data_IF_727362520838
#
_entry.id   IF_727362520838
#
_cell.length_a   1.000
_cell.length_b   1.000
_cell.length_c   1.000
_cell.angle_alpha   90.00
_cell.angle_beta   90.00
_cell.angle_gamma   90.00
#
_symmetry.space_group_name_H-M   'P 1'
#
loop_
_entity.id
_entity.type
_entity.pdbx_description
1 polymer ?
#
# COMPACT_ATOMS: atom_id res chain seq x y z
N UNK A 1 0.52 -27.33 -97.46
CA UNK A 1 -0.31 -27.50 -96.40
C UNK A 1 0.41 -28.16 -95.54
N UNK A 2 0.59 -28.10 -93.93
CA UNK A 2 -0.61 -27.47 -93.07
C UNK A 2 -0.08 -27.35 -91.86
N UNK A 3 0.11 -25.71 -91.25
CA UNK A 3 -0.10 -25.22 -89.50
C UNK A 3 0.27 -26.69 -88.60
N UNK A 4 0.38 -26.46 -87.56
CA UNK A 4 0.59 -26.05 -86.43
C UNK A 4 2.07 -26.19 -84.94
N UNK A 5 2.33 -25.41 -84.70
CA UNK A 5 2.03 -24.01 -83.69
C UNK A 5 2.66 -24.68 -82.53
N UNK A 6 3.53 -23.44 -82.12
CA UNK A 6 4.35 -23.75 -81.07
C UNK A 6 3.39 -23.31 -79.88
N UNK A 7 3.62 -23.78 -78.44
CA UNK A 7 3.33 -22.94 -77.41
C UNK A 7 3.81 -23.50 -75.83
N UNK A 8 4.67 -22.36 -76.02
CA UNK A 8 5.59 -22.17 -74.79
C UNK A 8 4.99 -21.36 -73.61
N UNK A 9 4.82 -22.40 -72.82
CA UNK A 9 4.14 -22.50 -71.45
C UNK A 9 5.00 -21.45 -70.48
N UNK A 10 4.97 -20.33 -70.65
CA UNK A 10 5.27 -19.56 -69.40
C UNK A 10 4.82 -19.80 -68.24
N UNK A 11 5.24 -20.87 -67.12
CA UNK A 11 4.99 -20.91 -65.74
C UNK A 11 5.56 -19.34 -65.09
N UNK A 12 4.79 -18.34 -64.73
CA UNK A 12 5.24 -17.55 -63.59
C UNK A 12 5.04 -17.95 -62.02
N UNK A 13 6.30 -18.77 -61.93
CA UNK A 13 6.00 -18.52 -60.26
C UNK A 13 5.83 -17.45 -59.86
N UNK A 14 4.56 -17.23 -59.15
CA UNK A 14 4.14 -16.11 -58.17
C UNK A 14 4.45 -16.45 -57.20
N UNK A 15 5.85 -16.26 -56.67
CA UNK A 15 5.79 -16.51 -54.48
C UNK A 15 5.48 -15.27 -54.06
N UNK A 16 4.22 -15.96 -53.12
CA UNK A 16 3.58 -15.16 -52.30
C UNK A 16 4.90 -14.52 -51.22
N UNK A 17 5.01 -13.31 -51.33
CA UNK A 17 5.71 -12.48 -50.17
C UNK A 17 4.58 -13.07 -48.84
N UNK A 18 5.30 -13.75 -47.99
CA UNK A 18 4.84 -13.71 -46.68
C UNK A 18 5.18 -12.36 -45.96
N UNK A 19 4.05 -11.14 -45.83
CA UNK A 19 4.77 -10.64 -45.26
C UNK A 19 4.23 -10.49 -43.69
N UNK A 20 4.74 -11.30 -42.88
CA UNK A 20 5.30 -10.98 -41.81
C UNK A 20 4.68 -10.02 -40.93
N UNK A 21 3.36 -9.30 -40.97
CA UNK A 21 2.96 -8.60 -40.38
C UNK A 21 3.45 -8.83 -38.53
N UNK A 22 3.90 -8.45 -38.28
CA UNK A 22 4.44 -7.49 -36.24
C UNK A 22 3.33 -6.88 -35.90
N UNK A 23 2.32 -7.80 -35.55
CA UNK A 23 1.32 -7.37 -34.66
C UNK A 23 1.09 -7.59 -33.41
N UNK A 24 1.86 -6.66 -32.71
CA UNK A 24 1.83 -6.92 -30.98
C UNK A 24 0.03 -7.49 -31.03
N UNK A 25 0.62 -8.42 -30.50
CA UNK A 25 -0.66 -9.33 -29.95
C UNK A 25 -0.87 -8.94 -28.47
N UNK A 26 -1.65 -7.78 -28.48
CA UNK A 26 -2.41 -7.32 -27.23
C UNK A 26 -3.18 -8.51 -26.80
N UNK A 27 -2.79 -9.04 -25.77
CA UNK A 27 -3.75 -9.87 -25.05
C UNK A 27 -5.56 -9.29 -25.12
N UNK A 28 -6.34 -10.11 -25.84
CA UNK A 28 -7.57 -9.86 -25.63
C UNK A 28 -8.73 -9.51 -24.97
N UNK A 29 -9.78 -8.40 -25.08
CA UNK A 29 -10.00 -7.60 -23.98
C UNK A 29 -10.73 -9.31 -22.93
N UNK A 30 -11.09 -10.45 -23.32
CA UNK A 30 -11.57 -11.54 -22.63
C UNK A 30 -10.36 -12.06 -21.53
N UNK A 31 -9.12 -11.72 -21.86
CA UNK A 31 -8.01 -12.20 -20.90
C UNK A 31 -7.24 -11.60 -20.53
N UNK A 32 -8.00 -10.13 -19.85
CA UNK A 32 -7.17 -9.64 -18.79
C UNK A 32 -8.08 -9.53 -17.96
N UNK A 33 -7.06 -9.67 -16.61
CA UNK A 33 -7.82 -10.09 -15.49
C UNK A 33 -8.64 -8.75 -14.77
N UNK A 34 -9.88 -9.43 -14.66
CA UNK A 34 -10.70 -8.41 -13.81
C UNK A 34 -10.22 -7.23 -13.09
N UNK A 35 -10.44 -5.73 -13.69
CA UNK A 35 -9.88 -4.65 -12.62
C UNK A 35 -8.66 -4.35 -13.00
N UNK A 36 -7.51 -5.43 -13.63
CA UNK A 36 -5.89 -4.51 -14.31
C UNK A 36 -6.50 -3.23 -14.89
N UNK A 37 -5.29 -2.44 -14.45
CA UNK A 37 -5.16 -1.17 -14.65
C UNK A 37 -3.51 -1.56 -15.37
N UNK A 38 -3.73 -0.77 -16.68
CA UNK A 38 -2.24 -0.15 -17.42
C UNK A 38 -1.35 0.80 -16.50
N UNK A 39 0.15 0.64 -15.95
CA UNK A 39 0.69 1.17 -15.72
C UNK A 39 1.22 2.18 -16.98
N UNK A 40 1.55 3.10 -16.48
CA UNK A 40 2.27 4.31 -17.71
C UNK A 40 3.26 3.44 -18.15
N UNK A 41 3.62 3.75 -19.38
CA UNK A 41 5.02 3.29 -20.21
C UNK A 41 6.09 3.67 -19.58
N UNK A 42 6.53 4.99 -18.58
CA UNK A 42 7.56 5.07 -18.18
C UNK A 42 8.05 3.85 -16.45
N UNK A 43 7.05 3.34 -16.43
CA UNK A 43 7.41 2.16 -15.49
C UNK A 43 8.55 1.30 -15.98
N UNK A 44 9.50 0.51 -15.13
CA UNK A 44 10.62 0.13 -15.58
C UNK A 44 9.73 -1.25 -15.96
N UNK A 45 10.26 -1.40 -17.28
CA UNK A 45 10.27 -3.22 -17.64
C UNK A 45 10.85 -3.85 -17.15
N UNK A 46 10.80 -4.44 -15.85
CA UNK A 46 12.29 -4.54 -14.74
C UNK A 46 11.39 -7.09 -15.02
N UNK A 47 12.71 -7.51 -15.42
CA UNK A 47 12.60 -8.92 -15.14
C UNK A 47 12.40 -9.36 -13.58
N UNK A 48 12.35 -8.38 -13.01
CA UNK A 48 12.37 -8.74 -11.70
C UNK A 48 13.60 -9.67 -10.80
N UNK A 49 14.80 -8.96 -11.47
CA UNK A 49 15.89 -9.58 -10.54
C UNK A 49 15.67 -7.60 -9.98
N UNK A 50 15.89 -7.51 -8.84
CA UNK A 50 15.72 -6.38 -7.60
C UNK A 50 17.57 -5.93 -7.49
N UNK A 51 18.61 -6.60 -7.78
CA UNK A 51 19.92 -6.38 -7.82
C UNK A 51 20.18 -5.75 -8.80
N UNK A 52 19.96 -6.15 -10.42
CA UNK A 52 20.31 -5.81 -11.16
C UNK A 52 19.19 -4.35 -11.16
N UNK A 53 18.17 -4.00 -11.20
CA UNK A 53 17.16 -2.99 -11.10
C UNK A 53 17.65 -2.02 -10.08
N UNK A 54 18.17 -2.19 -9.25
CA UNK A 54 19.19 -1.40 -8.16
C UNK A 54 20.65 -0.79 -9.02
N UNK A 55 21.18 -1.78 -9.44
CA UNK A 55 22.20 -1.29 -9.95
C UNK A 55 22.32 -0.32 -10.80
N UNK A 56 21.18 -0.87 -12.15
CA UNK A 56 20.87 0.06 -13.15
C UNK A 56 20.61 1.77 -12.77
N UNK A 57 19.33 1.57 -11.73
CA UNK A 57 19.07 2.74 -10.94
C UNK A 57 20.55 3.58 -10.39
N UNK A 58 21.23 2.97 -9.64
CA UNK A 58 22.10 3.96 -9.26
C UNK A 58 23.35 4.06 -10.65
N UNK A 59 23.71 3.83 -11.58
CA UNK A 59 24.20 3.74 -12.66
C UNK A 59 23.69 5.40 -13.23
N UNK A 60 22.33 5.58 -13.13
CA UNK A 60 21.56 6.89 -13.64
C UNK A 60 21.06 8.02 -12.60
N UNK A 61 22.08 7.45 -11.54
CA UNK A 61 21.77 8.62 -10.11
C UNK A 61 20.34 8.65 -9.74
N UNK A 62 19.54 7.13 -10.05
CA UNK A 62 18.50 7.29 -9.52
C UNK A 62 18.03 5.89 -8.46
N UNK A 63 16.71 6.50 -7.44
CA UNK A 63 16.58 5.05 -6.44
C UNK A 63 15.56 4.13 -7.34
N UNK A 64 15.15 3.55 -6.62
CA UNK A 64 14.17 2.12 -6.83
C UNK A 64 12.78 2.55 -5.68
N UNK A 65 12.02 2.40 -6.75
CA UNK A 65 10.26 2.44 -6.21
C UNK A 65 9.93 1.01 -6.61
N UNK A 66 9.90 -0.12 -5.46
CA UNK A 66 9.24 -1.06 -5.42
C UNK A 66 7.71 -0.73 -5.31
N UNK A 67 6.40 -0.61 -6.13
CA UNK A 67 5.17 -0.48 -6.43
C UNK A 67 4.27 -1.77 -6.10
N UNK A 68 4.05 -2.19 -5.05
CA UNK A 68 3.32 -3.59 -4.85
C UNK A 68 1.34 -3.08 -5.44
N UNK A 69 0.85 -3.58 -6.15
CA UNK A 69 -0.57 -3.57 -6.33
C UNK A 69 -1.04 -5.11 -6.74
N UNK A 70 -2.07 -4.81 -7.08
CA UNK A 70 -3.26 -6.43 -7.32
C UNK A 70 -4.22 -5.71 -8.13
N UNK A 71 -4.85 -6.66 -8.81
CA UNK A 71 -5.41 -6.49 -9.85
C UNK A 71 -7.00 -5.86 -9.47
N UNK A 72 -7.96 -5.42 -9.86
CA UNK A 72 -9.41 -4.77 -8.77
C UNK A 72 -9.10 -3.98 -7.66
N UNK A 73 -7.99 -3.41 -7.83
CA UNK A 73 -7.49 -2.45 -6.48
C UNK A 73 -7.78 -1.10 -6.94
N UNK A 74 -8.94 -0.35 -6.31
CA UNK A 74 -9.53 1.11 -6.31
C UNK A 74 -8.45 2.00 -6.44
N UNK A 75 -7.60 1.95 -5.37
CA UNK A 75 -6.32 2.99 -4.56
C UNK A 75 -5.50 2.92 -5.15
N UNK A 76 -4.84 2.01 -6.31
CA UNK A 76 -4.16 2.04 -7.03
C UNK A 76 -4.27 1.92 -8.23
N UNK A 77 -5.98 2.18 -8.99
CA UNK A 77 -6.53 3.00 -10.00
C UNK A 77 -6.36 4.37 -9.17
N UNK A 78 -6.74 4.70 -8.27
CA UNK A 78 -6.40 6.65 -7.85
C UNK A 78 -5.24 6.77 -7.95
N UNK A 79 -4.29 6.53 -7.74
CA UNK A 79 -2.80 6.48 -7.30
C UNK A 79 -2.45 6.47 -9.00
N UNK A 80 -2.80 6.08 -9.55
CA UNK A 80 -2.56 5.55 -11.19
C UNK A 80 -3.02 7.05 -11.89
N UNK A 81 -4.46 7.39 -12.13
CA UNK A 81 -5.19 8.38 -12.43
C UNK A 81 -5.33 9.50 -12.07
N UNK A 82 -4.68 9.78 -10.93
CA UNK A 82 -4.72 11.12 -10.03
C UNK A 82 -3.53 11.62 -9.40
N UNK A 83 -2.54 10.80 -8.96
CA UNK A 83 -0.89 11.09 -8.95
C UNK A 83 -0.48 11.35 -10.06
N UNK A 84 -0.09 10.28 -10.73
CA UNK A 84 0.37 9.96 -11.91
C UNK A 84 -0.18 10.46 -13.42
N UNK A 85 -1.08 11.15 -12.90
CA UNK A 85 -1.61 12.01 -14.58
C UNK A 85 -1.41 13.63 -14.05
N UNK A 86 -0.44 14.15 -12.99
CA UNK A 86 0.05 15.29 -12.56
C UNK A 86 1.59 15.32 -13.24
N UNK A 87 1.71 16.13 -14.45
CA UNK A 87 2.94 16.26 -14.65
C UNK A 87 4.63 16.42 -14.09
N UNK A 88 4.16 17.38 -13.15
CA UNK A 88 4.66 17.59 -12.04
C UNK A 88 5.37 16.36 -10.87
N UNK A 89 4.37 15.27 -10.85
CA UNK A 89 4.49 14.18 -10.09
C UNK A 89 5.21 13.13 -10.88
N UNK A 90 4.71 13.28 -11.81
CA UNK A 90 5.61 11.94 -12.77
C UNK A 90 6.68 12.45 -13.79
N UNK A 91 7.16 14.04 -13.61
CA UNK A 91 8.34 14.77 -14.15
C UNK A 91 9.43 13.91 -13.00
N UNK A 92 9.15 14.15 -11.83
CA UNK A 92 9.72 14.27 -10.69
C UNK A 92 9.91 12.58 -9.92
N UNK A 93 9.00 12.21 -9.94
CA UNK A 93 9.23 9.96 -10.29
C UNK A 93 10.20 9.83 -10.81
N UNK A 94 10.08 9.96 -12.50
CA UNK A 94 11.06 9.75 -13.71
C UNK A 94 12.62 10.03 -13.68
N UNK A 95 12.63 11.63 -12.89
CA UNK A 95 14.22 12.12 -13.01
C UNK A 95 14.61 11.49 -11.67
N UNK A 96 14.02 11.30 -10.78
CA UNK A 96 14.85 10.38 -9.78
C UNK A 96 14.89 9.35 -9.42
N UNK A 97 13.54 8.15 -9.47
CA UNK A 97 13.24 6.80 -9.69
C UNK A 97 13.17 6.07 -10.98
N UNK A 98 13.15 5.05 -10.48
CA UNK A 98 12.82 3.77 -11.43
C UNK A 98 11.89 3.28 -10.61
N UNK A 99 10.65 3.09 -11.47
CA UNK A 99 9.22 2.18 -10.54
C UNK A 99 9.59 1.22 -10.90
N UNK A 100 9.39 -0.13 -10.15
CA UNK A 100 9.09 -1.59 -10.42
C UNK A 100 7.87 -1.55 -9.84
N UNK A 101 7.10 -2.70 -10.74
CA UNK A 101 5.52 -2.81 -10.18
C UNK A 101 5.78 -4.63 -10.21
N UNK A 102 5.09 -4.61 -8.92
CA UNK A 102 5.21 -6.36 -8.42
C UNK A 102 3.50 -6.67 -8.23
N UNK A 103 3.33 -7.70 -8.50
CA UNK A 103 1.82 -8.37 -7.83
C UNK A 103 1.78 -9.40 -6.92
N UNK A 104 1.24 -8.57 -6.10
CA UNK A 104 0.97 -9.36 -4.42
C UNK A 104 0.30 -10.49 -5.02
N UNK A 105 -0.13 -10.78 -6.25
CA UNK A 105 -1.04 -12.06 -6.72
C UNK A 105 0.00 -12.75 -7.31
N UNK A 106 0.83 -12.26 -7.55
CA UNK A 106 1.92 -12.77 -9.12
C UNK A 106 2.84 -13.87 -8.85
N UNK A 107 2.66 -14.88 -9.73
CA UNK A 107 3.77 -15.88 -10.18
C UNK A 107 4.92 -16.07 -10.80
N UNK A 108 5.32 -14.71 -11.32
CA UNK A 108 6.95 -14.15 -11.87
C UNK A 108 7.86 -14.46 -10.93
N UNK A 109 8.56 -14.56 -11.16
CA UNK A 109 9.96 -15.28 -10.70
C UNK A 109 10.37 -13.65 -10.17
N UNK A 110 10.77 -14.03 -8.87
CA UNK A 110 11.58 -11.94 -8.59
C UNK A 110 12.79 -12.80 -8.09
N UNK A 111 13.77 -12.65 -8.44
CA UNK A 111 15.21 -12.12 -7.81
C UNK A 111 15.48 -10.94 -6.74
N UNK A 112 15.18 -11.50 -5.14
CA UNK A 112 15.10 -10.44 -4.24
C UNK A 112 16.50 -9.56 -3.63
N UNK A 113 16.86 -8.55 -3.11
CA UNK A 113 17.86 -8.22 -2.69
C UNK A 113 19.15 -8.78 -2.28
N UNK A 114 18.52 -10.01 -1.63
CA UNK A 114 19.57 -10.92 -0.99
C UNK A 114 20.01 -12.00 -1.62
N UNK A 115 19.25 -12.29 -3.28
CA UNK A 115 20.13 -13.13 -4.32
C UNK A 115 19.07 -14.38 -4.17
N UNK A 116 18.22 -14.83 -3.19
CA UNK A 116 17.19 -15.48 -3.40
C UNK A 116 16.13 -15.23 -4.41
N UNK A 117 15.64 -16.26 -5.28
CA UNK A 117 14.84 -16.45 -6.32
C UNK A 117 13.39 -17.15 -5.23
N UNK A 118 12.23 -16.47 -5.56
CA UNK A 118 11.06 -16.73 -5.40
C UNK A 118 9.48 -16.04 -6.40
N UNK A 119 8.86 -16.05 -5.42
CA UNK A 119 7.46 -15.29 -6.56
C UNK A 119 6.95 -14.07 -5.89
N UNK A 120 6.04 -13.58 -6.45
CA UNK A 120 5.79 -12.22 -6.65
C UNK A 120 5.29 -12.08 -5.18
N UNK A 121 4.09 -12.99 -5.08
CA UNK A 121 3.24 -13.47 -3.83
C UNK A 121 4.12 -13.68 -2.62
N UNK A 122 4.75 -14.40 -2.59
CA UNK A 122 5.76 -14.75 -1.62
C UNK A 122 6.44 -13.56 -1.42
N UNK A 123 7.52 -12.80 -2.25
CA UNK A 123 8.21 -11.81 -1.90
C UNK A 123 7.66 -10.45 -1.63
N UNK A 124 5.93 -10.67 -1.77
CA UNK A 124 4.88 -9.21 -0.99
C UNK A 124 4.87 -9.59 0.23
N UNK A 125 4.84 -11.23 0.69
CA UNK A 125 4.66 -11.44 1.83
C UNK A 125 5.57 -11.35 2.57
N UNK A 126 6.68 -11.52 1.98
CA UNK A 126 8.22 -11.58 3.03
C UNK A 126 8.32 -10.00 3.53
N UNK A 127 8.11 -8.71 2.61
CA UNK A 127 8.23 -7.74 2.95
C UNK A 127 6.64 -6.98 3.27
N UNK A 128 6.33 -7.85 3.96
CA UNK A 128 4.86 -7.95 5.16
C UNK A 128 3.92 -7.03 4.06
N UNK A 129 3.34 -6.87 2.71
CA UNK A 129 3.24 -6.13 2.02
C UNK A 129 1.15 -6.67 2.83
N UNK A 130 0.32 -5.62 3.34
CA UNK A 130 -0.71 -6.14 3.79
C UNK A 130 -1.97 -4.96 3.52
N UNK A 131 -1.83 -4.09 2.31
CA UNK A 131 -2.79 -3.20 1.47
C UNK A 131 -1.58 -3.05 -0.20
N UNK A 132 -2.75 -2.52 -1.07
CA UNK A 132 -2.54 -2.08 -1.76
C UNK A 132 -3.32 -1.10 -2.40
N UNK A 133 -2.12 0.43 -2.86
CA UNK A 133 -0.61 0.54 -2.96
C UNK A 133 0.20 0.23 -2.04
N UNK A 134 1.57 -0.60 -1.92
CA UNK A 134 2.38 -0.33 -0.94
C UNK A 134 3.19 0.23 -1.99
N UNK A 135 4.17 1.59 -1.84
CA UNK A 135 5.39 1.50 -2.32
C UNK A 135 6.65 1.89 -1.31
N UNK A 136 7.61 0.85 -1.64
CA UNK A 136 8.71 0.53 -0.93
C UNK A 136 10.00 1.45 -1.52
N UNK A 137 10.22 2.46 -1.07
CA UNK A 137 11.58 3.59 -1.50
C UNK A 137 12.60 2.86 -1.09
N UNK A 138 13.39 2.45 -2.03
CA UNK A 138 14.57 1.75 -1.77
C UNK A 138 16.08 3.33 -2.26
N UNK A 139 17.04 2.98 -0.87
CA UNK A 139 18.30 3.76 -1.33
C UNK A 139 19.25 2.96 -2.39
N UNK A 140 20.03 3.82 -2.53
CA UNK A 140 21.30 3.26 -3.32
C UNK A 140 22.07 1.74 -2.76
N UNK A 141 21.65 1.29 -1.69
CA UNK A 141 22.09 -0.26 -1.02
C UNK A 141 21.42 -0.91 -0.93
N UNK A 142 20.22 -0.77 -1.48
CA UNK A 142 18.28 -1.35 -1.46
C UNK A 142 18.07 -1.37 -0.05
N UNK A 143 18.42 -0.27 0.36
CA UNK A 143 18.01 -0.61 2.07
C UNK A 143 16.25 0.68 2.20
N UNK A 144 15.09 -0.27 2.21
CA UNK A 144 14.01 0.71 2.04
C UNK A 144 14.21 2.17 3.55
N UNK A 145 14.18 2.98 2.75
CA UNK A 145 14.30 4.41 2.96
C UNK A 145 12.83 5.28 3.75
N UNK A 146 11.52 4.66 2.46
CA UNK A 146 10.55 5.03 3.42
C UNK A 146 9.53 3.42 2.66
N UNK A 147 8.82 3.98 3.38
CA UNK A 147 7.43 2.95 3.14
C UNK A 147 5.95 3.82 2.91
N UNK A 148 5.27 3.64 2.13
CA UNK A 148 4.10 4.75 2.22
C UNK A 148 2.67 3.37 1.60
N UNK A 149 2.00 3.01 2.65
CA UNK A 149 0.92 2.24 2.26
C UNK A 149 -0.22 2.78 2.10
N UNK A 150 -0.70 2.31 1.21
CA UNK A 150 -2.34 2.77 0.54
C UNK A 150 -1.82 4.54 -0.53
N UNK A 151 -3.10 4.83 -0.37
CA UNK A 151 -3.05 6.29 -1.06
C UNK A 151 -2.78 7.25 -0.05
N UNK A 152 -1.54 8.19 -0.70
CA UNK A 152 -1.17 10.00 -0.48
C UNK A 152 -2.02 10.64 -1.24
N UNK A 153 -2.75 11.66 -1.06
CA UNK A 153 -2.80 12.88 -1.66
C UNK A 153 -1.58 13.34 -2.43
N UNK A 154 -1.56 14.01 -3.62
CA UNK A 154 -0.87 14.49 -4.89
C UNK A 154 0.43 15.47 -4.16
N UNK A 155 0.05 16.14 -2.73
CA UNK A 155 1.08 17.42 -1.70
C UNK A 155 1.37 16.74 -0.84
N UNK A 156 0.92 15.40 -0.71
CA UNK A 156 1.98 14.08 -0.01
C UNK A 156 2.60 13.43 -0.60
N UNK A 157 2.25 12.96 -1.36
CA UNK A 157 3.23 12.29 -2.43
C UNK A 157 4.24 12.97 -3.00
N UNK A 158 4.14 14.22 -3.50
CA UNK A 158 5.10 15.08 -3.86
C UNK A 158 6.25 15.10 -2.88
N UNK A 159 5.53 15.60 -1.41
CA UNK A 159 7.08 15.76 -0.31
C UNK A 159 7.82 14.42 -0.09
N UNK A 160 6.59 13.23 -0.26
CA UNK A 160 7.61 11.94 -0.30
C UNK A 160 8.41 11.57 -0.87
N UNK A 161 8.76 12.11 -2.48
CA UNK A 161 9.50 12.08 -3.60
C UNK A 161 10.19 12.55 -3.13
N UNK A 162 10.22 14.20 -2.50
CA UNK A 162 11.09 14.95 -2.11
C UNK A 162 11.68 15.15 -1.55
N UNK A 163 11.11 14.18 -0.40
CA UNK A 163 12.22 13.59 1.04
C UNK A 163 13.08 12.49 0.56
N UNK A 164 12.92 11.63 -0.44
CA UNK A 164 13.83 10.47 -1.13
C UNK A 164 14.76 11.16 -1.71
N UNK A 165 14.01 11.85 -2.99
CA UNK A 165 15.33 12.11 -3.64
C UNK A 165 16.53 12.78 -3.11
N UNK A 166 15.84 14.13 -1.66
CA UNK A 166 16.58 15.03 -1.73
C UNK A 166 17.60 14.07 -0.41
N UNK A 167 17.37 12.94 -0.14
CA UNK A 167 18.01 12.12 0.84
C UNK A 167 17.91 12.59 2.56
N UNK A 168 16.67 13.18 2.04
CA UNK A 168 16.33 13.51 3.86
C UNK A 168 16.41 12.97 5.01
N UNK A 169 16.30 11.42 4.61
CA UNK A 169 16.19 10.19 5.50
C UNK A 169 17.93 10.48 6.36
N UNK A 170 18.36 11.11 5.81
CA UNK A 170 19.92 11.20 6.31
C UNK A 170 20.09 12.14 7.26
N UNK A 171 18.73 13.20 7.62
CA UNK A 171 18.71 14.36 8.28
C UNK A 171 17.45 13.85 9.67
N UNK A 172 16.92 13.56 8.73
CA UNK A 172 15.57 13.84 9.47
C UNK A 172 14.14 12.33 9.50
N UNK A 173 13.47 12.16 10.57
CA UNK A 173 12.40 11.06 9.77
C UNK A 173 11.40 11.74 8.68
N UNK A 174 10.57 10.80 8.19
CA UNK A 174 9.67 11.70 7.11
C UNK A 174 8.50 12.35 7.60
N UNK A 175 8.16 11.98 9.21
CA UNK A 175 7.14 12.62 9.96
C UNK A 175 7.30 14.11 10.33
N UNK A 176 8.93 14.21 10.53
CA UNK A 176 9.41 15.03 11.13
C UNK A 176 9.54 15.82 9.81
N UNK A 177 10.00 15.88 8.48
CA UNK A 177 9.90 16.25 7.32
C UNK A 177 8.66 16.82 7.10
N UNK A 178 7.69 16.91 7.26
CA UNK A 178 6.65 16.73 6.52
C UNK A 178 6.20 17.81 7.97
N UNK A 179 6.35 17.99 9.18
CA UNK A 179 5.63 18.67 9.51
C UNK A 179 6.34 20.06 9.61
N UNK A 180 7.63 19.93 8.94
CA UNK A 180 8.53 21.23 8.51
C UNK A 180 7.66 22.03 7.48
N UNK A 181 7.01 21.15 6.49
CA UNK A 181 6.66 21.79 5.04
C UNK A 181 5.27 22.04 5.04
N UNK A 182 4.36 21.43 5.94
CA UNK A 182 3.00 21.44 5.85
C UNK A 182 2.24 21.43 7.43
N UNK A 183 1.52 22.45 7.80
CA UNK A 183 0.42 22.29 8.28
C UNK A 183 -0.55 22.67 7.74
N UNK A 184 -1.13 21.55 7.23
CA UNK A 184 -2.63 21.06 6.94
C UNK A 184 -3.68 21.94 7.65
N UNK A 185 -4.54 22.91 6.94
CA UNK A 185 -5.76 23.12 8.06
C UNK A 185 -6.34 21.77 8.55
N UNK A 186 -6.97 21.76 9.61
CA UNK A 186 -7.42 20.81 10.46
C UNK A 186 -8.40 20.88 11.52
N UNK A 187 -9.34 20.14 12.54
CA UNK A 187 -9.83 20.59 13.50
C UNK A 187 -8.97 21.27 14.60
N UNK A 188 -7.64 21.23 14.97
CA UNK A 188 -6.41 21.17 16.06
C UNK A 188 -7.00 20.17 17.15
N UNK A 189 -7.49 19.81 17.02
CA UNK A 189 -7.95 19.14 18.27
C UNK A 189 -7.87 16.93 17.84
N UNK A 190 -7.33 16.53 19.03
CA UNK A 190 -7.60 14.89 19.23
C UNK A 190 -9.10 14.74 19.17
N UNK A 191 -9.26 13.75 18.79
CA UNK A 191 -10.85 13.12 18.73
C UNK A 191 -10.76 12.17 20.09
N UNK A 192 -10.35 12.38 21.38
CA UNK A 192 -10.65 11.33 22.16
C UNK A 192 -12.01 11.43 22.64
N UNK A 193 -12.48 10.20 23.01
CA UNK A 193 -14.04 10.02 23.24
C UNK A 193 -13.58 9.07 24.81
N UNK A 194 -14.83 9.46 25.42
CA UNK A 194 -15.32 9.21 27.30
C UNK A 194 -14.91 7.79 27.66
N UNK A 195 -15.15 6.96 26.46
CA UNK A 195 -15.28 5.41 26.46
C UNK A 195 -14.08 5.10 26.02
N UNK A 196 -12.74 6.00 25.72
CA UNK A 196 -11.30 5.50 25.28
C UNK A 196 -10.52 5.55 26.91
N UNK A 197 -9.70 4.88 26.92
CA UNK A 197 -8.49 4.43 27.53
C UNK A 197 -8.37 5.99 27.89
N UNK A 198 -8.23 6.37 29.29
CA UNK A 198 -7.61 8.30 29.85
C UNK A 198 -6.51 7.99 30.31
N UNK A 199 -5.73 9.38 30.36
CA UNK A 199 -4.41 9.39 31.22
C UNK A 199 -4.36 9.18 32.66
N UNK A 200 -3.28 8.98 32.89
CA UNK A 200 -2.19 8.83 32.77
C UNK A 200 -2.67 7.13 32.19
N UNK A 201 -1.65 6.99 30.65
CA UNK A 201 -2.43 5.93 29.98
C UNK A 201 -1.95 5.05 30.34
N UNK A 202 -2.56 3.45 30.31
CA UNK A 202 -1.77 2.01 30.60
C UNK A 202 -2.15 1.24 29.60
N UNK A 203 -1.36 0.88 28.87
CA UNK A 203 -1.31 0.21 27.36
C UNK A 203 -1.35 -1.19 27.87
N UNK A 204 -1.27 -1.84 28.66
CA UNK A 204 -1.09 -3.60 29.40
C UNK A 204 -2.64 -3.43 29.67
N UNK A 205 -2.19 -5.28 28.94
CA UNK A 205 -3.74 -6.45 28.97
C UNK A 205 -3.76 -6.56 30.50
N UNK A 206 -5.27 -6.92 31.32
CA UNK A 206 -5.13 -7.39 32.21
C UNK A 206 -5.22 -9.10 32.38
N UNK A 207 -4.53 -9.50 33.30
CA UNK A 207 -4.25 -11.05 33.30
C UNK A 207 -5.36 -11.60 32.98
N UNK A 208 -5.86 -12.37 32.18
CA UNK A 208 -7.44 -12.92 32.08
C UNK A 208 -8.22 -12.06 31.14
N UNK A 209 -7.80 -11.12 30.45
CA UNK A 209 -8.67 -10.63 29.47
C UNK A 209 -8.60 -11.24 28.01
N UNK A 210 -9.75 -11.33 27.93
CA UNK A 210 -9.75 -11.63 25.90
C UNK A 210 -9.69 -10.48 25.13
N UNK A 211 -10.50 -9.46 25.39
CA UNK A 211 -10.78 -8.08 25.04
C UNK A 211 -9.35 -7.58 24.38
N UNK A 212 -9.55 -7.56 22.99
CA UNK A 212 -7.79 -6.62 22.24
C UNK A 212 -8.44 -5.02 22.48
N UNK A 213 -7.17 -4.49 22.25
CA UNK A 213 -6.55 -3.42 22.19
C UNK A 213 -6.40 -2.65 20.73
N UNK A 214 -7.38 -1.70 20.89
CA UNK A 214 -7.15 -0.70 19.25
C UNK A 214 -6.27 0.07 20.20
N UNK A 215 -5.06 0.97 19.55
CA UNK A 215 -4.30 1.71 20.18
C UNK A 215 -3.95 2.91 18.69
N UNK A 216 -5.12 3.79 18.79
CA UNK A 216 -5.18 5.05 17.52
C UNK A 216 -4.11 6.23 17.45
N UNK A 217 -3.27 5.98 17.17
CA UNK A 217 -1.88 6.50 16.94
C UNK A 217 -2.34 7.87 15.98
N UNK A 218 -2.44 9.10 16.56
CA UNK A 218 -2.73 10.27 15.75
C UNK A 218 -1.92 11.96 16.22
N UNK A 219 -2.81 12.99 15.41
CA UNK A 219 -2.12 14.16 15.62
C UNK A 219 -3.03 15.04 15.60
N UNK A 220 -2.82 16.17 16.40
CA UNK A 220 -4.28 17.39 16.49
C UNK A 220 -4.45 17.82 15.29
N UNK A 221 -3.13 17.95 14.50
CA UNK A 221 -3.46 18.54 12.77
C UNK A 221 -3.45 17.43 11.76
N UNK A 222 -4.68 16.71 12.35
CA UNK A 222 -4.83 15.41 10.55
C UNK A 222 -6.28 15.33 9.94
N UNK A 223 -6.33 15.94 8.78
CA UNK A 223 -7.56 15.35 8.61
C UNK A 223 -8.25 13.93 8.03
N UNK A 224 -7.23 13.75 7.57
CA UNK A 224 -7.66 11.81 7.46
C UNK A 224 -8.39 11.84 9.20
N UNK A 225 -8.04 11.52 10.15
CA UNK A 225 -7.90 11.53 11.70
C UNK A 225 -9.55 11.89 11.66
N UNK A 226 -9.55 13.38 11.65
CA UNK A 226 -11.22 13.54 11.34
C UNK A 226 -11.71 13.13 10.98
N UNK A 227 -11.47 12.49 9.65
CA UNK A 227 -12.57 12.08 8.97
C UNK A 227 -12.92 10.32 9.49
N UNK A 228 -11.45 9.69 9.99
CA UNK A 228 -11.28 8.97 10.67
C UNK A 228 -12.89 8.78 11.78
N UNK A 229 -12.87 9.43 12.57
CA UNK A 229 -13.69 10.10 13.52
C UNK A 229 -15.02 10.10 13.19
N UNK A 230 -15.23 11.33 12.38
CA UNK A 230 -16.51 12.12 12.27
C UNK A 230 -17.34 11.63 11.22
N UNK A 231 -16.95 10.69 10.39
CA UNK A 231 -17.76 9.96 9.06
C UNK A 231 -17.41 8.40 9.24
N UNK A 232 -16.38 7.70 9.37
CA UNK A 232 -15.86 6.73 8.99
C UNK A 232 -16.01 5.64 10.99
N UNK A 233 -15.93 6.26 12.14
CA UNK A 233 -16.36 5.69 12.71
C UNK A 233 -17.58 5.52 13.69
N UNK A 234 -17.82 6.56 13.34
CA UNK A 234 -20.02 6.86 14.03
C UNK A 234 -20.79 5.74 13.28
N UNK A 235 -19.98 4.51 12.06
CA UNK A 235 -21.34 4.00 11.32
C UNK A 235 -21.44 3.03 12.28
N UNK A 236 -22.71 2.45 12.07
CA UNK A 236 -23.34 1.41 13.19
C UNK A 236 -22.51 -0.10 13.33
N UNK A 237 -22.33 -0.17 11.95
CA UNK A 237 -21.33 -1.53 11.61
C UNK A 237 -20.17 -1.20 12.84
N UNK A 238 -19.33 -0.47 12.39
CA UNK A 238 -17.81 -0.09 12.86
C UNK A 238 -18.03 -0.08 14.48
N UNK A 239 -19.26 0.59 14.56
CA UNK A 239 -19.44 0.80 16.09
C UNK A 239 -19.76 -0.74 17.01
N UNK A 240 -20.76 -1.31 16.39
CA UNK A 240 -20.96 -2.67 17.00
C UNK A 240 -19.42 -3.48 16.97
N UNK A 241 -18.75 -3.40 15.90
CA UNK A 241 -17.39 -4.39 16.01
C UNK A 241 -16.36 -3.72 17.00
N UNK A 242 -15.83 -1.89 17.30
CA UNK A 242 -15.45 -1.66 18.35
C UNK A 242 -15.86 -1.84 19.73
N UNK A 243 -17.03 -1.83 19.87
CA UNK A 243 -17.56 -2.64 21.27
C UNK A 243 -16.63 -3.77 21.64
N UNK A 244 -16.24 -4.39 20.58
CA UNK A 244 -15.27 -5.71 21.10
C UNK A 244 -13.64 -5.16 21.59
N UNK A 245 -13.71 -3.77 22.06
CA UNK A 245 -12.34 -2.97 21.79
C UNK A 245 -12.04 -2.73 23.52
N UNK A 246 -11.06 -2.72 23.94
CA UNK A 246 -10.49 -1.07 24.50
C UNK A 246 -9.53 -0.10 23.69
N UNK A 247 -10.14 0.80 23.64
CA UNK A 247 -9.65 2.02 22.18
C UNK A 247 -8.40 2.98 23.42
N UNK A 248 -7.43 3.10 23.00
CA UNK A 248 -6.85 4.25 23.45
C UNK A 248 -6.67 5.17 22.27
N UNK A 249 -6.36 6.81 22.92
CA UNK A 249 -5.75 7.22 21.71
C UNK A 249 -4.44 8.37 22.11
N UNK A 250 -3.20 8.03 21.20
CA UNK A 250 -2.36 8.28 21.85
C UNK A 250 -1.58 9.58 20.59
N UNK A 251 -2.03 10.90 20.98
CA UNK A 251 -0.78 11.58 20.28
C UNK A 251 0.74 11.56 20.42
N UNK A 252 0.96 11.51 18.99
CA UNK A 252 2.52 11.06 18.49
C UNK A 252 3.41 12.02 18.71
N UNK A 253 3.14 13.49 18.86
CA UNK A 253 3.71 14.73 19.44
C UNK A 253 3.74 15.01 20.81
N UNK A 254 2.83 14.17 21.52
CA UNK A 254 2.44 14.96 23.09
C UNK A 254 4.00 14.36 23.65
N UNK A 255 3.98 14.96 24.65
CA UNK A 255 5.44 14.50 25.86
C UNK A 255 4.62 13.80 27.13
N UNK A 256 3.11 13.37 27.28
CA UNK A 256 2.59 12.26 28.51
C UNK A 256 3.29 11.57 27.83
N UNK A 257 3.31 10.87 29.68
CA UNK A 257 3.92 9.89 30.14
C UNK A 257 2.85 8.25 28.94
N UNK A 258 3.21 7.55 29.28
CA UNK A 258 2.10 6.16 28.89
C UNK A 258 3.47 4.81 29.32
N UNK A 259 2.55 4.20 29.87
CA UNK A 259 2.79 2.60 29.86
C UNK A 259 2.76 1.65 28.52
N UNK A 260 3.48 1.30 27.54
CA UNK A 260 3.33 0.82 26.76
C UNK A 260 2.57 -0.84 27.10
N UNK A 261 2.51 -1.52 25.36
CA UNK A 261 1.85 -2.93 25.76
C UNK A 261 2.87 -3.70 26.84
N UNK A 262 3.95 -3.72 26.31
CA UNK A 262 5.11 -4.46 27.05
C UNK A 262 5.74 -3.97 28.49
N UNK A 263 4.99 -3.02 29.14
CA UNK A 263 5.00 -2.11 30.10
C UNK A 263 6.35 -1.19 30.62
N UNK A 264 6.83 -0.55 29.20
CA UNK A 264 7.74 -0.02 29.34
C UNK A 264 6.59 1.52 29.92
N UNK A 265 7.80 2.32 30.53
CA UNK A 265 7.36 3.75 30.93
C UNK A 265 8.25 4.21 29.88
N UNK A 266 7.49 5.50 28.95
CA UNK A 266 7.94 6.25 27.98
C UNK A 266 7.08 7.48 27.64
N UNK A 267 7.69 8.55 26.87
CA UNK A 267 6.59 9.50 26.65
C UNK A 267 6.07 9.11 25.33
N UNK A 268 4.86 9.40 24.97
CA UNK A 268 4.59 8.93 23.77
C UNK A 268 5.22 9.32 22.33
N UNK A 269 5.82 10.35 22.14
CA UNK A 269 6.86 10.41 21.28
C UNK A 269 7.83 9.41 20.81
N UNK A 270 8.28 9.44 22.13
CA UNK A 270 9.52 8.35 22.42
C UNK A 270 8.75 6.81 21.56
N UNK A 271 7.90 7.04 21.77
CA UNK A 271 7.03 5.26 21.56
C UNK A 271 6.56 5.04 20.27
N UNK A 272 6.57 6.56 19.81
CA UNK A 272 5.91 6.64 18.22
C UNK A 272 6.99 6.14 17.67
N UNK A 273 8.16 7.02 17.63
CA UNK A 273 9.23 6.89 16.88
C UNK A 273 9.47 5.71 17.06
N UNK A 274 10.08 4.93 18.36
CA UNK A 274 10.59 3.51 18.46
C UNK A 274 9.76 2.58 17.63
N UNK A 275 8.35 2.54 17.08
CA UNK A 275 7.75 2.30 16.40
C UNK A 275 7.88 2.22 14.94
N UNK A 276 8.47 3.23 14.61
CA UNK A 276 8.51 3.66 13.19
C UNK A 276 7.16 4.60 12.78
N UNK A 277 6.40 4.79 13.62
CA UNK A 277 5.37 5.62 12.83
C UNK A 277 5.56 6.95 11.79
N UNK A 278 4.64 6.98 10.38
CA UNK A 278 5.57 7.25 9.73
C UNK A 278 4.00 8.28 9.42
N UNK A 279 2.55 7.85 9.91
CA UNK A 279 1.09 7.74 8.55
C UNK A 279 0.15 8.38 10.22
N UNK A 280 -0.79 9.22 10.11
CA UNK A 280 -1.72 9.28 11.12
C UNK A 280 -3.03 9.50 10.33
N UNK A 281 -3.91 9.22 10.89
CA UNK A 281 -3.83 7.66 11.90
C UNK A 281 -3.11 6.57 11.50
N UNK A 282 -2.60 5.98 12.80
CA UNK A 282 -2.14 4.67 12.45
C UNK A 282 -3.14 3.48 13.25
N UNK A 283 -3.42 2.47 13.13
CA UNK A 283 -4.18 2.35 14.15
C UNK A 283 -3.18 0.36 14.39
N UNK A 284 -3.02 0.24 15.96
CA UNK A 284 -2.27 -0.50 16.40
C UNK A 284 -3.15 -1.97 17.52
N UNK A 285 -3.11 -3.15 17.02
CA UNK A 285 -4.04 -3.72 17.52
C UNK A 285 -3.36 -5.03 18.35
N UNK A 286 -3.30 -4.85 19.00
CA UNK A 286 -3.11 -6.11 20.50
C UNK A 286 -3.94 -6.99 20.97
N UNK A 287 -3.51 -7.98 20.95
CA UNK A 287 -4.32 -9.24 21.33
C UNK A 287 -4.49 -9.32 22.81
N UNK A 288 -5.51 -9.84 23.94
CA UNK A 288 -5.61 -10.07 25.29
C UNK A 288 -4.03 -10.28 25.81
N UNK A 289 -3.50 -10.86 25.46
CA UNK A 289 -1.91 -10.63 26.07
C UNK A 289 -1.00 -9.84 25.48
N UNK A 290 -1.68 -8.44 24.77
CA UNK A 290 -0.58 -7.59 24.63
C UNK A 290 0.14 -7.80 23.70
N UNK A 291 0.28 -8.55 22.90
CA UNK A 291 0.83 -8.94 21.80
C UNK A 291 0.33 -8.02 20.47
N UNK A 292 1.06 -7.17 19.87
CA UNK A 292 1.03 -7.10 18.70
C UNK A 292 0.48 -8.09 17.71
N UNK A 293 -0.79 -8.23 16.88
CA UNK A 293 -1.30 -8.81 15.87
C UNK A 293 -1.63 -8.33 14.68
N UNK A 294 -1.68 -6.92 14.77
CA UNK A 294 -2.04 -6.20 13.43
C UNK A 294 -2.27 -4.95 13.60
N UNK A 295 -1.27 -4.33 12.23
CA UNK A 295 -1.55 -2.59 12.31
C UNK A 295 -1.60 -2.17 10.88
N UNK A 296 -2.69 -0.54 10.89
CA UNK A 296 -2.82 0.00 9.87
C UNK A 296 -2.21 1.03 9.88
N UNK A 297 -1.01 1.56 9.13
CA UNK A 297 -0.31 2.65 8.30
C UNK A 297 -0.73 3.15 7.48
N UNK A 298 -1.90 3.48 6.90
CA UNK A 298 -2.53 3.67 5.34
C UNK A 298 -4.14 4.45 5.57
N UNK A 299 -3.81 5.12 4.57
CA UNK A 299 -5.20 5.95 4.42
C UNK A 299 -6.43 4.92 3.96
N UNK A 300 -7.44 4.59 5.10
CA UNK A 300 -8.36 3.31 5.08
C UNK A 300 -9.82 4.05 4.71
N UNK A 301 -10.79 3.44 4.22
CA UNK A 301 -12.04 4.12 3.80
C UNK A 301 -12.96 3.46 4.54
N UNK A 302 -14.31 3.68 4.79
CA UNK A 302 -15.37 2.55 5.68
C UNK A 302 -14.80 1.45 5.54
N UNK A 303 -15.22 1.05 4.33
CA UNK A 303 -14.99 -0.38 4.19
C UNK A 303 -14.29 -1.15 5.23
N UNK A 304 -12.36 -0.64 4.65
CA UNK A 304 -11.69 -1.21 4.67
C UNK A 304 -11.03 -1.20 6.12
N UNK A 305 -11.77 0.49 6.99
CA UNK A 305 -11.19 0.24 8.63
C UNK A 305 -12.37 -0.55 9.13
N UNK A 306 -13.83 -1.14 8.51
CA UNK A 306 -14.39 -2.02 9.29
C UNK A 306 -13.90 -3.23 9.41
N UNK A 307 -13.48 -4.21 8.01
CA UNK A 307 -12.77 -5.08 7.92
C UNK A 307 -11.56 -5.27 8.38
N UNK A 308 -10.49 -4.02 9.03
CA UNK A 308 -9.59 -4.97 9.76
C UNK A 308 -10.19 -4.25 11.40
N UNK A 309 -11.09 -3.67 11.72
CA UNK A 309 -11.30 -3.78 12.74
C UNK A 309 -12.40 -5.48 13.38
N UNK A 310 -12.86 -5.63 12.18
CA UNK A 310 -13.66 -6.89 11.99
C UNK A 310 -12.21 -8.41 12.60
N UNK A 311 -11.01 -8.35 11.60
CA UNK A 311 -10.66 -9.29 11.42
C UNK A 311 -9.38 -9.10 12.74
N UNK A 312 -9.22 -8.63 13.28
CA UNK A 312 -8.78 -8.78 14.72
C UNK A 312 -10.09 -9.03 15.42
N UNK A 313 -11.01 -8.26 15.68
CA UNK A 313 -12.30 -8.82 16.57
C UNK A 313 -13.14 -9.95 17.09
N UNK A 314 -12.88 -10.55 15.45
CA UNK A 314 -13.15 -12.28 15.28
C UNK A 314 -12.25 -12.80 16.02
N UNK A 315 -10.54 -12.49 15.55
CA UNK A 315 -9.76 -13.80 15.78
C UNK A 315 -8.90 -14.05 14.54
N UNK A 316 -9.99 -13.63 13.49
CA UNK A 316 -9.69 -14.30 12.00
C UNK A 316 -8.10 -14.49 11.67
N UNK A 317 -7.15 -13.51 12.09
CA UNK A 317 -6.01 -13.40 12.37
C UNK A 317 -5.38 -14.53 12.16
N UNK A 318 -5.82 -15.50 13.10
CA UNK A 318 -5.35 -16.89 13.56
C UNK A 318 -5.01 -17.74 12.74
N UNK A 319 -6.71 -17.92 11.78
CA UNK A 319 -6.56 -18.89 10.45
C UNK A 319 -6.11 -18.47 9.29
N UNK A 320 -6.69 -17.10 9.17
CA UNK A 320 -6.26 -16.27 7.97
C UNK A 320 -5.27 -15.47 8.17
N UNK A 321 -3.86 -15.92 8.21
CA UNK A 321 -3.49 -14.38 8.17
C UNK A 321 -2.92 -13.53 7.47
N UNK A 322 -3.23 -13.92 6.24
CA UNK A 322 -3.45 -12.59 4.59
C UNK A 322 -5.02 -12.20 4.86
N UNK A 323 -4.47 -10.85 5.40
CA UNK A 323 -5.43 -9.15 5.24
C UNK A 323 -6.43 -9.56 3.82
N UNK A 324 -5.52 -9.06 2.90
CA UNK A 324 -6.18 -9.53 1.79
C UNK A 324 -6.92 -10.32 1.18
N UNK A 325 -6.85 -11.76 1.74
CA UNK A 325 -7.53 -12.44 1.27
C UNK A 325 -8.84 -12.68 2.34
N UNK A 326 -8.59 -12.49 3.48
CA UNK A 326 -9.54 -12.47 4.49
C UNK A 326 -10.80 -11.25 3.44
N UNK A 327 -9.91 -10.08 3.25
CA UNK A 327 -10.99 -8.84 2.46
C UNK A 327 -11.89 -9.43 1.78
N UNK A 328 -11.26 -10.11 0.30
CA UNK A 328 -11.70 -10.73 -0.61
C UNK A 328 -12.79 -11.97 -0.16
N UNK A 329 -12.60 -12.78 0.56
CA UNK A 329 -13.90 -13.27 1.01
C UNK A 329 -14.93 -12.60 1.41
N UNK A 330 -14.88 -11.67 2.81
CA UNK A 330 -15.85 -11.02 3.63
C UNK A 330 -16.62 -10.22 1.94
N UNK A 331 -15.87 -9.81 1.11
CA UNK A 331 -16.59 -9.06 0.17
C UNK A 331 -17.00 -9.92 -0.89
N UNK A 332 -17.08 -11.06 -1.02
CA UNK A 332 -17.68 -12.15 -1.77
C UNK A 332 -18.86 -12.86 -1.25
N UNK A 333 -18.60 -12.62 0.17
CA UNK A 333 -19.83 -13.28 1.29
C UNK A 333 -21.00 -12.26 1.31
N UNK A 334 -20.36 -10.89 1.40
CA UNK A 334 -21.48 -9.33 0.96
C UNK A 334 -22.09 -9.84 -0.19
N UNK A 335 -20.81 -10.20 -1.68
CA UNK A 335 -21.82 -9.71 -3.16
C UNK A 335 -22.93 -11.29 -3.01
N UNK A 336 -22.69 -12.54 -2.34
CA UNK A 336 -23.39 -13.36 -2.21
C UNK A 336 -25.00 -13.16 -1.84
N UNK A 337 -24.83 -12.62 -0.50
CA UNK A 337 -25.91 -11.91 -0.01
C UNK A 337 -26.94 -10.98 -1.18
N UNK A 338 -26.46 -10.31 -1.96
CA UNK A 338 -26.77 -9.15 -2.98
C UNK A 338 -26.54 -8.14 -2.33
N UNK A 339 -25.68 -8.19 -1.62
CA UNK A 339 -24.83 -6.59 -0.67
C UNK A 339 -24.20 -6.06 -1.98
N UNK A 340 -24.10 -4.58 -2.45
CA UNK A 340 -23.31 -3.82 -2.92
C UNK A 340 -22.12 -3.27 -2.17
N UNK A 341 -20.51 -4.04 -2.43
CA UNK A 341 -19.50 -3.53 -2.28
C UNK A 341 -18.83 -2.76 -2.26
N UNK A 342 -19.11 -1.31 -2.08
CA UNK A 342 -18.01 -0.04 -2.68
C UNK A 342 -16.56 -0.40 -1.88
N UNK A 343 -15.42 -0.48 -2.33
CA UNK A 343 -14.34 -0.84 -1.01
C UNK A 343 -13.73 0.86 -1.34
N UNK A 344 -14.28 1.80 -1.85
CA UNK A 344 -13.78 3.39 -2.10
C UNK A 344 -15.11 4.20 -0.88
N UNK A 345 -15.99 3.59 0.09
CA UNK A 345 -16.92 4.17 0.12
C UNK A 345 -16.43 3.85 1.93
#
# INVERSE_FOLDING_TARGET
>A
MLKLTILSILLLFAVPQLQAAGGQEGLGQGLVNPGFHDKPAWFKNSFLDLQEDLQEAAEEDKRVILYFHQDGCPYCAKLLNENFSIKAIVDKTQEAFQLVAINIWGDREVTGLSGEATTEKAFAASMKVMYTPTMLFLNEQGRRVLRINGYYAPHRFMAALDYVAGREERKLSFRDYLARIQPVASTGKLHRESNYLQSPMDLRRPTGTDRPLLVLMEMKQCPPCDELHQEILPQSALQESLQGFDVALVDIWSGEELITPDGKRMKATKWAESLGIQYAPSMLFFDGSGREVFRSEAYLRSFHTHAVIDYVGSGSYRDQPNFQRFVQARADEMRARGEVVDLMK
#
